data_IF_950364283430
#
_entry.id   IF_950364283430
#
_cell.length_a   1.000
_cell.length_b   1.000
_cell.length_c   1.000
_cell.angle_alpha   90.00
_cell.angle_beta   90.00
_cell.angle_gamma   90.00
#
_symmetry.space_group_name_H-M   'P 1'
#
loop_
_entity.id
_entity.type
_entity.pdbx_description
1 polymer ?
#
# COMPACT_ATOMS: atom_id res chain seq x y z
N UNK A 1 -0.81 37.27 3.07
CA UNK A 1 1.06 36.68 2.29
C UNK A 1 0.52 35.81 1.42
N UNK A 2 0.73 35.70 -0.12
CA UNK A 2 0.27 34.80 -1.11
C UNK A 2 1.01 33.66 -0.57
N UNK A 3 0.60 32.20 -0.39
CA UNK A 3 1.23 31.07 -0.79
C UNK A 3 1.29 30.66 -2.33
N UNK A 4 2.55 30.75 -2.18
CA UNK A 4 2.96 30.00 -3.29
C UNK A 4 2.36 28.65 -3.68
N UNK A 5 1.44 28.48 -4.37
CA UNK A 5 0.90 27.13 -4.57
C UNK A 5 1.59 26.53 -5.30
N UNK A 6 2.04 25.08 -4.81
CA UNK A 6 3.27 24.08 -5.72
C UNK A 6 2.75 23.53 -7.07
N UNK A 7 3.73 23.79 -7.79
CA UNK A 7 3.57 23.30 -8.86
C UNK A 7 3.94 22.05 -9.29
N UNK A 8 3.37 21.22 -9.77
CA UNK A 8 3.81 19.62 -10.38
C UNK A 8 4.42 19.95 -11.34
N UNK A 9 5.88 20.00 -11.45
CA UNK A 9 6.76 19.83 -12.49
C UNK A 9 7.19 18.83 -13.19
N UNK A 10 6.38 18.35 -14.06
CA UNK A 10 7.13 16.94 -14.76
C UNK A 10 7.67 17.47 -15.80
N UNK A 11 8.55 17.60 -15.94
CA UNK A 11 9.92 17.75 -17.46
C UNK A 11 9.23 18.88 -18.23
N UNK A 12 9.39 20.46 -17.71
CA UNK A 12 9.53 21.68 -18.20
C UNK A 12 8.13 21.88 -18.62
N UNK A 13 7.08 21.20 -18.61
CA UNK A 13 5.77 21.66 -19.29
C UNK A 13 5.08 21.20 -18.18
N UNK A 14 4.24 22.65 -17.98
CA UNK A 14 3.19 23.06 -17.11
C UNK A 14 2.45 21.51 -17.17
N UNK A 15 2.27 20.59 -15.80
CA UNK A 15 1.05 19.44 -15.98
C UNK A 15 -0.16 19.81 -16.02
N UNK A 16 -0.76 20.21 -17.10
CA UNK A 16 -2.26 20.36 -17.47
C UNK A 16 -2.84 18.79 -16.96
N UNK A 17 -3.52 19.04 -16.02
CA UNK A 17 -4.56 17.70 -15.74
C UNK A 17 -5.00 16.75 -17.11
N UNK A 18 -5.44 16.14 -16.79
CA UNK A 18 -6.82 15.40 -17.67
C UNK A 18 -7.58 15.67 -17.65
N UNK A 19 -7.60 16.26 -19.11
CA UNK A 19 -8.64 17.15 -19.68
C UNK A 19 -10.63 16.10 -19.62
N UNK A 20 -11.30 16.34 -18.92
CA UNK A 20 -12.10 15.43 -18.26
C UNK A 20 -13.19 14.90 -19.81
N UNK A 21 -12.86 15.78 -20.40
CA UNK A 21 -13.69 15.31 -22.25
C UNK A 21 -12.79 15.16 -22.69
N UNK A 22 -11.66 14.42 -22.77
CA UNK A 22 -11.07 14.10 -23.80
C UNK A 22 -11.33 12.87 -23.95
N UNK A 23 -10.96 12.26 -25.62
CA UNK A 23 -11.13 10.57 -25.61
C UNK A 23 -9.78 10.08 -24.98
N UNK A 24 -8.43 10.61 -24.76
CA UNK A 24 -7.49 10.58 -24.14
C UNK A 24 -7.45 10.33 -22.47
N UNK A 25 -8.34 10.44 -22.00
CA UNK A 25 -8.70 11.00 -20.30
C UNK A 25 -7.74 9.56 -19.50
N UNK A 26 -8.28 8.41 -19.99
CA UNK A 26 -7.51 7.23 -19.56
C UNK A 26 -6.57 6.86 -19.60
N UNK A 27 -5.91 7.41 -20.79
CA UNK A 27 -4.41 7.26 -21.11
C UNK A 27 -4.00 8.54 -19.92
N UNK A 28 -4.25 9.21 -19.82
CA UNK A 28 -3.94 10.31 -19.44
C UNK A 28 -3.46 10.05 -17.90
N UNK A 29 -5.04 9.52 -17.16
CA UNK A 29 -4.96 9.19 -15.94
C UNK A 29 -4.09 8.05 -15.73
N UNK A 30 -3.72 6.98 -16.83
CA UNK A 30 -2.65 6.35 -17.13
C UNK A 30 -1.56 6.30 -16.92
N UNK A 31 -0.91 7.40 -17.25
CA UNK A 31 0.38 8.23 -17.46
C UNK A 31 0.81 8.55 -16.34
N UNK A 32 0.07 9.48 -15.56
CA UNK A 32 0.02 10.58 -14.67
C UNK A 32 0.20 9.37 -13.54
N UNK A 33 -0.55 8.16 -13.43
CA UNK A 33 -0.17 7.46 -12.08
C UNK A 33 1.20 6.78 -12.26
N UNK A 34 1.02 6.03 -13.53
CA UNK A 34 2.52 5.41 -13.87
C UNK A 34 3.54 6.18 -13.78
N UNK A 35 4.00 7.56 -13.49
CA UNK A 35 5.05 8.80 -13.63
C UNK A 35 5.03 8.66 -12.00
N UNK A 36 3.72 8.79 -11.09
CA UNK A 36 3.77 8.84 -9.73
C UNK A 36 4.79 7.07 -8.95
N UNK A 37 4.22 6.32 -9.56
CA UNK A 37 4.93 4.97 -9.01
C UNK A 37 6.15 5.16 -9.42
N UNK A 38 6.95 4.87 -10.60
CA UNK A 38 8.21 5.18 -11.14
C UNK A 38 9.00 6.13 -10.47
N UNK A 39 8.77 7.51 -10.03
CA UNK A 39 9.33 8.71 -10.13
C UNK A 39 9.31 8.98 -8.72
N UNK A 40 7.92 9.03 -8.11
CA UNK A 40 7.64 9.77 -6.95
C UNK A 40 7.64 8.98 -5.71
N UNK A 41 7.66 7.37 -6.46
CA UNK A 41 7.64 6.60 -5.21
C UNK A 41 7.77 6.41 -3.18
N UNK A 42 9.09 7.69 -3.56
CA UNK A 42 9.01 8.14 -2.19
C UNK A 42 8.85 9.13 -1.09
N UNK A 43 7.37 9.53 -2.03
CA UNK A 43 6.55 10.42 -1.30
C UNK A 43 7.11 11.82 -1.64
N UNK A 44 8.00 12.09 -2.19
CA UNK A 44 8.50 13.51 -2.71
C UNK A 44 8.07 14.11 -3.22
N UNK A 45 6.81 14.46 -3.60
CA UNK A 45 6.25 15.18 -4.53
C UNK A 45 6.96 16.55 -4.99
N UNK A 46 7.26 17.94 -3.90
CA UNK A 46 8.44 18.50 -4.50
C UNK A 46 8.96 19.56 -2.91
N UNK A 47 10.13 20.30 -3.09
CA UNK A 47 10.66 20.08 -2.07
C UNK A 47 10.10 21.03 -0.56
N UNK A 48 8.49 20.77 -1.04
CA UNK A 48 7.35 21.28 0.54
C UNK A 48 6.42 20.25 0.67
N UNK A 49 6.51 19.35 -0.49
CA UNK A 49 5.07 18.34 -0.19
C UNK A 49 5.53 16.72 -0.30
N UNK A 50 4.92 16.47 0.57
CA UNK A 50 5.32 15.05 1.20
C UNK A 50 3.99 14.03 0.71
N UNK A 51 4.22 13.03 0.85
CA UNK A 51 2.68 12.40 0.69
C UNK A 51 3.56 11.04 1.56
N UNK A 52 2.70 9.95 1.97
CA UNK A 52 3.21 8.32 2.35
C UNK A 52 3.75 7.83 1.14
N UNK A 53 5.18 7.26 1.40
CA UNK A 53 6.04 6.50 0.41
C UNK A 53 5.17 5.24 0.04
N UNK A 54 5.76 4.82 -1.19
CA UNK A 54 5.10 3.43 -1.63
C UNK A 54 5.97 2.79 -1.68
N UNK A 55 7.36 3.24 -1.63
CA UNK A 55 8.47 2.53 -1.90
C UNK A 55 9.91 2.90 -1.38
N UNK A 56 10.11 2.41 0.32
CA UNK A 56 9.93 1.52 0.99
C UNK A 56 7.93 2.60 1.26
N UNK A 57 7.20 1.63 1.49
CA UNK A 57 5.68 1.11 1.73
C UNK A 57 5.74 0.75 3.47
N UNK A 58 5.66 1.56 4.60
CA UNK A 58 5.76 0.90 5.71
C UNK A 58 3.86 0.30 6.05
N UNK A 59 4.48 -0.58 6.58
CA UNK A 59 2.88 -1.41 7.32
C UNK A 59 2.66 -1.37 9.00
N UNK A 60 1.64 -1.12 9.21
CA UNK A 60 1.64 -1.35 11.04
C UNK A 60 1.75 -2.47 11.57
N UNK A 61 2.22 -2.57 12.77
CA UNK A 61 2.14 -3.71 13.14
C UNK A 61 0.92 -4.38 13.05
N UNK A 62 0.99 -6.18 12.85
CA UNK A 62 -0.10 -7.09 12.73
C UNK A 62 0.05 -8.10 13.83
N UNK A 63 -1.26 -8.62 14.10
CA UNK A 63 -1.23 -10.33 14.78
C UNK A 63 -1.59 -11.34 13.82
N UNK A 64 -0.65 -11.96 13.46
CA UNK A 64 -0.63 -13.01 12.73
C UNK A 64 -1.74 -14.26 13.34
N UNK A 65 -1.16 -14.75 14.91
CA UNK A 65 -1.96 -15.68 14.93
C UNK A 65 -2.31 -15.25 16.50
N UNK A 66 -3.45 -15.53 17.32
CA UNK A 66 -4.05 -15.14 18.57
C UNK A 66 -4.60 -16.02 19.30
N UNK A 67 -4.08 -17.21 19.76
CA UNK A 67 -4.35 -18.27 20.28
C UNK A 67 -4.50 -18.57 21.95
N UNK A 68 -4.92 -19.66 22.64
CA UNK A 68 -4.84 -19.87 24.18
C UNK A 68 -3.09 -20.34 24.27
N UNK A 69 -2.69 -20.75 23.56
CA UNK A 69 -1.07 -21.02 23.72
C UNK A 69 -0.04 -20.08 23.25
N UNK A 70 -0.24 -19.52 22.13
CA UNK A 70 0.89 -18.68 21.25
C UNK A 70 0.20 -18.03 20.70
N UNK A 71 0.76 -16.67 21.12
CA UNK A 71 0.64 -14.96 20.29
C UNK A 71 1.46 -14.86 19.13
N UNK A 72 1.15 -14.48 17.84
CA UNK A 72 2.31 -14.29 16.81
C UNK A 72 2.14 -13.45 16.05
N UNK A 73 3.57 -12.29 16.31
CA UNK A 73 3.21 -10.72 15.50
C UNK A 73 4.33 -10.44 14.57
N UNK A 74 3.99 -10.02 13.82
CA UNK A 74 4.48 -9.27 12.38
C UNK A 74 4.65 -7.95 12.93
N UNK A 75 5.88 -7.36 12.60
CA UNK A 75 6.64 -5.95 13.41
C UNK A 75 7.66 -5.01 12.81
N UNK A 76 7.17 -4.20 12.96
CA UNK A 76 8.15 -3.17 11.87
C UNK A 76 8.11 -3.49 10.70
N UNK A 77 7.47 -3.32 9.60
CA UNK A 77 7.23 -4.24 8.65
C UNK A 77 6.76 -3.40 7.65
N UNK A 78 7.73 -3.68 6.13
CA UNK A 78 7.91 -2.58 5.54
C UNK A 78 7.95 -3.32 3.87
N UNK A 79 6.92 -3.09 3.04
CA UNK A 79 7.02 -3.48 1.38
C UNK A 79 8.32 -2.57 0.54
N UNK A 80 8.95 -3.95 -0.23
CA UNK A 80 9.17 -3.12 -1.31
C UNK A 80 9.03 -3.41 -2.88
N UNK A 81 9.73 -2.74 -3.78
CA UNK A 81 9.33 -3.19 -5.10
C UNK A 81 8.08 -2.35 -5.99
N UNK A 82 7.56 -2.04 -5.30
CA UNK A 82 5.85 -1.34 -5.55
C UNK A 82 6.24 0.05 -6.80
N UNK A 83 7.23 0.46 -6.75
CA UNK A 83 7.87 1.59 -7.65
C UNK A 83 7.82 0.69 -9.25
N UNK A 84 8.46 -0.59 -9.15
CA UNK A 84 8.44 -0.95 -10.41
C UNK A 84 7.24 -1.75 -11.23
N UNK A 85 6.21 -1.84 -10.73
CA UNK A 85 4.98 -1.98 -10.84
C UNK A 85 4.12 -0.98 -12.02
N UNK A 86 3.63 -1.57 -13.30
CA UNK A 86 2.99 -0.95 -14.25
C UNK A 86 1.54 -1.23 -14.07
N UNK A 87 0.68 -0.02 -14.63
CA UNK A 87 -0.80 0.23 -14.62
C UNK A 87 -0.70 -0.33 -15.29
N UNK A 88 -1.52 -1.30 -15.98
CA UNK A 88 -2.20 -2.06 -16.90
C UNK A 88 -3.35 -1.30 -17.67
N UNK A 89 -4.58 -1.36 -16.84
CA UNK A 89 -5.68 -0.20 -17.02
C UNK A 89 -6.10 0.56 -16.19
N UNK A 90 -7.00 1.49 -16.75
CA UNK A 90 -7.72 3.05 -16.39
C UNK A 90 -8.69 2.65 -17.04
N UNK A 91 -9.92 3.40 -16.42
CA UNK A 91 -11.11 3.57 -16.51
C UNK A 91 -11.81 4.91 -15.65
N UNK A 92 -11.80 5.66 -16.01
CA UNK A 92 -12.42 6.77 -15.39
C UNK A 92 -14.04 7.20 -15.72
N UNK A 93 -14.93 7.38 -15.29
CA UNK A 93 -16.24 7.83 -15.60
C UNK A 93 -16.50 9.03 -14.58
N UNK A 94 -16.60 10.60 -14.71
CA UNK A 94 -16.18 11.59 -14.12
C UNK A 94 -17.43 11.82 -13.39
N UNK A 95 -18.27 11.98 -14.55
CA UNK A 95 -19.99 11.93 -14.10
C UNK A 95 -20.22 11.43 -13.11
N UNK A 96 -19.64 10.21 -12.86
CA UNK A 96 -20.12 9.64 -11.68
C UNK A 96 -18.81 9.44 -10.51
N UNK A 97 -17.48 10.27 -10.57
CA UNK A 97 -16.60 9.97 -10.30
C UNK A 97 -16.27 8.08 -9.71
N UNK A 98 -16.50 7.61 -10.78
CA UNK A 98 -16.08 5.78 -10.88
C UNK A 98 -14.90 5.66 -11.30
N UNK A 99 -13.40 5.04 -10.94
CA UNK A 99 -12.34 4.93 -11.27
C UNK A 99 -11.99 3.11 -11.30
N UNK A 100 -11.21 2.80 -12.32
CA UNK A 100 -11.16 1.38 -12.02
C UNK A 100 -9.74 1.49 -11.95
N UNK A 101 -8.63 1.02 -11.36
CA UNK A 101 -7.45 0.91 -11.87
C UNK A 101 -6.54 -0.36 -11.95
N UNK A 102 -5.95 -0.74 -12.62
CA UNK A 102 -5.55 -2.20 -12.37
C UNK A 102 -3.76 -2.04 -12.50
N UNK A 103 -3.40 -2.79 -11.46
CA UNK A 103 -1.87 -2.90 -11.75
C UNK A 103 -0.99 -4.25 -11.97
N UNK A 104 0.15 -4.37 -12.55
CA UNK A 104 0.98 -5.48 -12.66
C UNK A 104 1.95 -5.29 -11.47
N UNK A 105 2.32 -6.02 -10.35
CA UNK A 105 3.55 -5.90 -9.42
C UNK A 105 4.46 -7.03 -9.85
N UNK A 106 5.32 -6.92 -10.32
CA UNK A 106 6.62 -7.93 -10.66
C UNK A 106 7.42 -8.68 -9.61
N UNK A 107 7.53 -7.74 -8.47
CA UNK A 107 8.16 -8.00 -7.59
C UNK A 107 7.83 -7.13 -6.24
N UNK A 108 7.24 -7.94 -5.40
CA UNK A 108 6.97 -7.43 -4.13
C UNK A 108 8.35 -8.07 -3.19
N UNK A 109 8.42 -7.40 -2.12
CA UNK A 109 9.68 -8.17 -0.79
C UNK A 109 8.79 -7.47 0.54
N UNK A 110 8.47 -8.10 1.08
CA UNK A 110 8.32 -7.64 2.86
C UNK A 110 8.99 -8.00 3.69
N UNK A 111 9.19 -7.29 4.97
CA UNK A 111 10.48 -7.45 5.50
C UNK A 111 9.86 -6.85 6.90
N UNK A 112 10.49 -7.53 7.92
CA UNK A 112 9.89 -7.25 9.39
C UNK A 112 10.68 -7.97 10.08
N UNK A 113 10.10 -7.83 11.65
CA UNK A 113 10.48 -8.64 12.90
C UNK A 113 9.37 -9.87 13.09
N UNK A 114 9.18 -10.86 13.39
CA UNK A 114 8.39 -11.84 13.75
C UNK A 114 8.32 -12.16 15.01
N UNK A 115 7.55 -11.82 16.01
CA UNK A 115 7.65 -12.27 17.56
C UNK A 115 6.95 -13.25 17.70
N UNK A 116 6.77 -14.33 18.51
CA UNK A 116 5.66 -15.31 19.04
C UNK A 116 6.18 -15.14 20.27
N UNK A 117 4.85 -15.11 21.21
CA UNK A 117 5.28 -15.57 22.76
C UNK A 117 3.99 -16.66 23.78
N UNK A 118 4.43 -16.71 24.49
CA UNK A 118 3.44 -18.06 25.13
C UNK A 118 2.41 -17.10 25.81
N UNK A 119 1.38 -17.71 25.61
CA UNK A 119 -0.03 -16.91 26.49
C UNK A 119 0.43 -16.70 27.30
N UNK A 120 0.54 -17.98 28.26
CA UNK A 120 0.10 -17.72 29.49
C UNK A 120 1.44 -17.27 29.97
N UNK A 121 2.87 -16.99 28.96
CA UNK A 121 4.05 -16.37 29.90
C UNK A 121 4.57 -15.30 28.96
N UNK A 122 4.45 -14.25 28.82
CA UNK A 122 5.09 -13.55 27.51
C UNK A 122 6.68 -13.54 27.85
N UNK A 123 7.49 -14.05 28.56
CA UNK A 123 8.81 -14.06 28.94
C UNK A 123 9.47 -15.08 28.23
N UNK A 124 8.59 -16.43 27.60
CA UNK A 124 9.00 -17.55 27.38
C UNK A 124 8.37 -16.99 25.32
N UNK A 125 9.50 -16.57 25.03
CA UNK A 125 9.48 -16.10 23.46
C UNK A 125 10.19 -16.41 22.48
N UNK A 126 10.21 -16.58 21.27
CA UNK A 126 11.01 -16.25 20.15
C UNK A 126 11.08 -14.86 19.37
N UNK A 127 11.89 -14.47 18.88
CA UNK A 127 12.06 -14.02 17.37
C UNK A 127 12.95 -14.12 16.46
N UNK A 128 12.67 -13.41 15.47
CA UNK A 128 13.38 -13.61 14.10
C UNK A 128 13.10 -12.39 12.99
N UNK A 129 14.19 -12.22 12.51
CA UNK A 129 13.14 -11.89 10.83
C UNK A 129 12.75 -12.18 9.96
N UNK A 130 11.95 -12.03 9.19
CA UNK A 130 10.62 -12.53 8.68
C UNK A 130 10.95 -11.77 7.27
N UNK A 131 10.72 -12.72 6.47
CA UNK A 131 10.74 -11.76 4.87
C UNK A 131 9.74 -12.50 4.21
N UNK A 132 8.91 -11.89 3.30
CA UNK A 132 7.90 -12.41 2.36
C UNK A 132 8.53 -11.99 0.99
N UNK A 133 8.75 -12.84 0.04
CA UNK A 133 8.97 -12.63 -1.67
C UNK A 133 7.50 -12.47 -2.06
N UNK A 134 7.08 -12.04 -3.05
CA UNK A 134 5.90 -11.70 -3.66
C UNK A 134 6.27 -11.88 -5.39
N UNK A 135 5.91 -12.47 -6.14
CA UNK A 135 6.30 -12.46 -7.79
C UNK A 135 4.90 -12.20 -8.23
N UNK A 136 5.14 -11.74 -9.90
CA UNK A 136 4.13 -11.75 -10.74
C UNK A 136 2.50 -11.49 -10.41
N UNK A 137 2.34 -10.76 -9.36
CA UNK A 137 0.54 -10.20 -8.43
C UNK A 137 0.41 -9.61 -9.49
N UNK A 138 -0.87 -9.07 -9.61
CA UNK A 138 -1.99 -8.00 -10.34
C UNK A 138 -2.78 -7.48 -8.92
N UNK A 139 -3.15 -6.33 -9.31
CA UNK A 139 -4.08 -5.47 -7.95
C UNK A 139 -5.02 -4.87 -9.55
N UNK A 140 -6.10 -5.23 -8.46
CA UNK A 140 -7.56 -4.33 -9.37
C UNK A 140 -8.29 -3.44 -8.13
N UNK A 141 -8.64 -2.36 -7.98
CA UNK A 141 -9.27 -1.76 -7.34
C UNK A 141 -10.14 -0.69 -8.16
N UNK A 142 -11.77 -0.48 -7.82
CA UNK A 142 -12.78 0.02 -7.89
C UNK A 142 -12.74 1.18 -6.67
N UNK A 143 -13.07 2.25 -7.28
CA UNK A 143 -12.65 3.65 -6.97
C UNK A 143 -14.26 3.83 -6.57
N UNK A 144 -14.75 4.63 -5.66
CA UNK A 144 -16.33 5.63 -6.09
C UNK A 144 -15.27 7.15 -4.89
N UNK A 145 -15.42 7.99 -5.93
CA UNK A 145 -15.25 9.51 -5.40
C UNK A 145 -16.50 10.27 -5.34
N UNK A 146 -16.39 11.33 -4.03
CA UNK A 146 -17.08 11.81 -3.32
C UNK A 146 -16.30 13.44 -3.26
N UNK A 147 -17.15 14.46 -3.84
CA UNK A 147 -16.86 15.76 -3.89
C UNK A 147 -17.15 16.43 -2.03
N UNK A 148 -16.26 17.41 -2.03
CA UNK A 148 -16.45 17.98 -1.06
C UNK A 148 -15.59 19.55 -1.06
N UNK A 149 -16.04 20.57 -0.40
CA UNK A 149 -16.06 21.89 -0.84
C UNK A 149 -14.68 22.10 0.88
N UNK A 150 -13.41 22.99 -0.10
CA UNK A 150 -12.53 23.73 1.07
C UNK A 150 -11.92 24.87 0.47
N UNK A 151 -12.03 26.18 1.21
CA UNK A 151 -11.35 27.36 1.14
C UNK A 151 -11.85 27.46 -0.87
N UNK A 152 -13.45 27.28 -0.74
CA UNK A 152 -14.22 28.10 -1.87
C UNK A 152 -13.77 27.38 -3.23
N UNK A 153 -13.42 25.56 -3.01
CA UNK A 153 -12.69 24.99 -3.81
C UNK A 153 -13.35 23.71 -3.92
N UNK A 154 -13.53 23.16 -4.79
CA UNK A 154 -13.98 21.42 -5.26
C UNK A 154 -12.90 20.80 -5.03
N UNK A 155 -12.99 19.47 -4.19
CA UNK A 155 -11.58 18.50 -4.43
C UNK A 155 -12.43 17.20 -4.07
N UNK A 156 -11.94 16.23 -4.47
CA UNK A 156 -12.58 14.78 -4.70
C UNK A 156 -11.55 14.27 -3.47
N UNK A 157 -12.16 13.06 -2.54
CA UNK A 157 -11.73 12.05 -1.77
C UNK A 157 -12.68 10.69 -2.48
N UNK A 158 -11.89 9.25 -2.23
CA UNK A 158 -12.51 8.18 -3.05
C UNK A 158 -12.14 7.47 -1.66
N UNK A 159 -13.45 6.06 -1.83
CA UNK A 159 -13.42 5.15 -1.27
C UNK A 159 -13.34 4.12 -2.07
N UNK A 160 -12.32 3.03 -1.56
CA UNK A 160 -12.17 1.63 -2.12
C UNK A 160 -13.26 0.84 -2.03
N UNK A 161 -14.01 1.01 -3.02
CA UNK A 161 -15.45 -0.42 -3.16
C UNK A 161 -15.16 -1.56 -3.37
N UNK A 162 -13.94 -2.07 -4.35
CA UNK A 162 -13.38 -3.45 -4.29
C UNK A 162 -11.80 -3.36 -4.33
N UNK A 163 -11.42 -4.46 -4.01
CA UNK A 163 -9.84 -4.60 -4.12
C UNK A 163 -9.64 -5.98 -4.73
N UNK A 164 -9.31 -6.64 -5.44
CA UNK A 164 -8.70 -7.92 -5.34
C UNK A 164 -7.10 -7.72 -5.80
N UNK A 165 -6.42 -8.25 -4.85
CA UNK A 165 -5.37 -9.21 -5.28
C UNK A 165 -4.65 -10.58 -5.39
N UNK A 166 -4.88 -10.38 -6.87
CA UNK A 166 -4.36 -12.06 -7.47
C UNK A 166 -2.76 -12.00 -6.92
N UNK A 167 -2.55 -12.68 -5.90
CA UNK A 167 -1.30 -12.98 -6.12
C UNK A 167 -0.51 -14.23 -6.26
N UNK A 168 0.29 -13.50 -6.96
CA UNK A 168 1.44 -14.67 -7.69
C UNK A 168 2.37 -16.14 -6.75
N UNK A 169 3.25 -15.81 -7.18
CA UNK A 169 4.35 -17.20 -6.60
C UNK A 169 4.72 -16.46 -5.41
N UNK A 170 5.22 -16.98 -4.29
CA UNK A 170 4.90 -16.43 -2.94
C UNK A 170 5.78 -17.25 -2.11
N UNK A 171 6.99 -16.82 -1.07
CA UNK A 171 7.50 -17.51 -0.20
C UNK A 171 7.77 -16.87 1.00
N UNK A 172 7.42 -17.52 2.14
CA UNK A 172 7.65 -16.85 3.51
C UNK A 172 8.94 -17.69 4.29
N UNK A 173 9.53 -16.58 4.97
CA UNK A 173 11.16 -17.17 5.18
C UNK A 173 11.39 -16.82 6.51
N UNK A 174 12.25 -17.16 7.36
CA UNK A 174 12.87 -16.99 8.66
C UNK A 174 14.17 -16.57 8.55
N UNK A 175 14.90 -15.75 9.54
CA UNK A 175 16.29 -15.84 9.47
C UNK A 175 16.31 -16.70 11.11
N UNK A 176 17.72 -16.58 11.93
CA UNK A 176 18.00 -17.18 12.63
C UNK A 176 16.66 -17.18 13.81
N UNK A 177 15.96 -17.51 14.75
CA UNK A 177 15.43 -17.90 15.72
C UNK A 177 16.47 -17.45 16.98
N UNK A 178 15.52 -16.62 18.01
CA UNK A 178 16.62 -16.79 19.11
C UNK A 178 15.38 -16.24 19.84
N UNK A 179 15.63 -17.10 20.86
CA UNK A 179 14.82 -17.39 22.35
C UNK A 179 15.07 -16.75 23.65
N UNK A 180 13.78 -17.06 24.16
CA UNK A 180 14.12 -16.73 25.84
C UNK A 180 13.01 -17.76 26.52
N UNK A 181 13.41 -17.49 28.07
CA UNK A 181 12.65 -17.95 29.20
C UNK A 181 13.16 -19.64 28.82
N UNK A 182 12.00 -20.51 29.45
CA UNK A 182 12.08 -21.84 29.71
C UNK A 182 11.75 -22.40 28.25
N UNK A 183 12.03 -21.78 27.61
CA UNK A 183 11.10 -21.71 25.74
C UNK A 183 11.58 -23.29 25.49
N UNK A 184 12.71 -24.04 26.03
CA UNK A 184 12.70 -25.41 25.63
C UNK A 184 11.86 -26.51 25.83
N UNK A 185 10.97 -26.29 27.22
CA UNK A 185 10.10 -26.99 27.82
C UNK A 185 8.75 -26.51 26.75
N UNK A 186 8.47 -25.49 25.80
CA UNK A 186 7.29 -25.03 24.66
C UNK A 186 7.27 -25.44 23.46
N UNK A 187 8.82 -25.77 23.30
CA UNK A 187 9.33 -25.66 21.70
C UNK A 187 8.45 -26.44 20.35
N UNK A 188 7.45 -27.40 21.10
CA UNK A 188 6.96 -27.86 20.18
C UNK A 188 5.48 -27.00 19.42
N UNK A 189 5.22 -26.33 21.11
CA UNK A 189 4.50 -25.68 20.77
C UNK A 189 4.49 -23.93 19.58
N UNK A 190 5.33 -23.49 19.52
CA UNK A 190 6.09 -22.61 18.50
C UNK A 190 6.34 -23.37 17.10
N UNK A 191 7.34 -24.39 17.20
CA UNK A 191 7.14 -25.50 15.85
C UNK A 191 5.54 -25.38 14.96
N UNK A 192 4.76 -26.01 16.56
CA UNK A 192 3.23 -26.43 15.69
C UNK A 192 2.53 -24.92 14.85
N UNK A 193 2.68 -23.64 15.85
CA UNK A 193 2.20 -22.46 15.29
C UNK A 193 3.18 -22.30 13.88
N UNK A 194 4.56 -22.50 13.65
CA UNK A 194 5.23 -22.20 12.72
C UNK A 194 4.52 -22.82 11.57
N UNK A 195 4.37 -24.24 11.86
CA UNK A 195 4.16 -25.16 10.76
C UNK A 195 2.45 -24.97 10.08
N UNK A 196 2.02 -24.15 11.03
CA UNK A 196 0.35 -23.51 10.45
C UNK A 196 0.24 -23.07 8.94
N UNK A 197 -0.49 -22.92 8.18
CA UNK A 197 -0.04 -21.66 6.88
C UNK A 197 -0.35 -20.29 7.26
N UNK A 198 0.72 -20.56 7.31
CA UNK A 198 1.39 -18.95 8.34
C UNK A 198 1.56 -17.78 6.57
N UNK A 199 1.35 -18.51 5.57
CA UNK A 199 1.08 -18.37 3.78
C UNK A 199 -0.35 -17.67 4.19
N UNK A 200 -0.77 -18.13 4.03
CA UNK A 200 -2.73 -17.45 3.97
C UNK A 200 -2.80 -16.83 5.26
N UNK A 201 -2.11 -16.68 6.08
CA UNK A 201 -2.24 -15.34 6.95
C UNK A 201 -1.21 -14.08 6.78
N UNK A 202 -0.54 -14.68 6.43
CA UNK A 202 0.54 -13.37 5.75
C UNK A 202 -0.23 -12.66 4.69
N UNK A 203 -0.58 -13.15 3.70
CA UNK A 203 -1.11 -13.01 2.52
C UNK A 203 -2.79 -12.16 2.97
N UNK A 204 -3.26 -12.66 4.05
CA UNK A 204 -4.75 -11.83 3.77
C UNK A 204 -3.97 -10.80 5.15
N UNK A 205 -3.23 -10.35 5.86
CA UNK A 205 -2.50 -9.29 6.68
C UNK A 205 -2.37 -8.47 6.07
N UNK A 206 -1.54 -8.73 4.10
CA UNK A 206 -1.07 -8.12 3.51
C UNK A 206 -1.77 -7.73 2.67
N UNK A 207 -2.90 -8.05 2.50
CA UNK A 207 -3.92 -7.47 1.39
C UNK A 207 -4.78 -6.85 2.29
N UNK A 208 -5.08 -6.61 3.68
CA UNK A 208 -5.85 -6.01 4.32
C UNK A 208 -4.95 -4.53 4.95
N UNK A 209 -3.29 -4.57 5.17
CA UNK A 209 -2.65 -3.42 5.50
C UNK A 209 -2.39 -2.46 4.00
N UNK A 210 -2.33 -3.48 2.80
CA UNK A 210 -2.13 -2.65 1.52
C UNK A 210 -3.15 -1.54 1.09
N UNK A 211 -4.50 -2.60 1.31
CA UNK A 211 -5.83 -1.83 0.92
C UNK A 211 -5.78 0.09 1.90
N UNK A 212 -5.69 -0.37 3.04
CA UNK A 212 -5.79 0.46 3.82
C UNK A 212 -4.91 2.17 3.87
N UNK A 213 -3.41 1.28 3.23
CA UNK A 213 -2.06 1.82 3.12
C UNK A 213 -2.51 2.67 1.29
N UNK A 214 -2.99 1.89 1.10
CA UNK A 214 -3.15 2.44 -0.22
C UNK A 214 -4.97 3.34 -0.87
N UNK A 215 -5.66 3.26 0.36
CA UNK A 215 -6.93 4.08 0.29
C UNK A 215 -6.35 5.41 0.84
N UNK A 216 -5.49 5.32 2.09
CA UNK A 216 -4.74 6.51 2.30
C UNK A 216 -4.11 7.07 1.32
N UNK A 217 -3.05 6.82 1.05
CA UNK A 217 -2.32 7.64 -0.10
C UNK A 217 -3.25 7.94 -0.96
N UNK A 218 -3.82 7.81 -1.85
CA UNK A 218 -4.94 8.01 -2.69
C UNK A 218 -5.56 9.81 -2.22
N UNK A 219 -6.18 9.64 -1.02
CA UNK A 219 -6.81 10.50 -0.30
C UNK A 219 -5.62 11.93 -0.64
N UNK A 220 -4.47 10.91 0.53
CA UNK A 220 -3.14 12.33 0.21
C UNK A 220 -2.88 13.12 -0.81
N UNK A 221 -2.81 12.62 -2.09
CA UNK A 221 -2.66 12.99 -3.17
C UNK A 221 -3.81 13.93 -3.66
N UNK A 222 -5.28 13.25 -3.60
CA UNK A 222 -6.21 14.01 -3.98
C UNK A 222 -6.48 15.31 -3.34
N UNK A 223 -6.02 15.30 -2.12
CA UNK A 223 -5.76 16.43 -1.36
C UNK A 223 -5.18 17.87 -1.36
N UNK A 224 -3.98 17.63 -2.27
CA UNK A 224 -2.68 18.47 -2.64
C UNK A 224 -3.31 19.48 -4.09
N UNK A 225 -4.15 19.39 -4.66
CA UNK A 225 -5.03 20.04 -5.54
C UNK A 225 -6.53 20.24 -5.52
N UNK A 226 -7.02 20.66 -6.26
CA UNK A 226 -8.62 21.03 -6.51
C UNK A 226 -8.92 20.05 -7.35
N UNK A 227 -10.04 19.52 -7.49
CA UNK A 227 -10.86 18.61 -9.08
C UNK A 227 -10.56 19.44 -10.02
N UNK A 228 -10.40 20.41 -10.26
CA UNK A 228 -9.79 21.14 -11.73
C UNK A 228 -8.93 20.92 -11.54
N UNK A 229 -7.57 20.71 -10.93
CA UNK A 229 -6.69 20.77 -10.84
C UNK A 229 -6.00 19.32 -11.76
N UNK A 230 -6.90 18.22 -11.15
CA UNK A 230 -6.46 16.83 -11.31
C UNK A 230 -7.15 16.89 -12.84
N UNK A 231 -8.43 17.45 -13.15
CA UNK A 231 -9.27 17.06 -14.21
C UNK A 231 -10.09 18.80 -14.27
N UNK A 232 -9.08 19.62 -15.27
CA UNK A 232 -9.54 20.38 -15.99
C UNK A 232 -10.67 20.48 -17.53
N UNK A 233 -11.83 21.57 -17.38
CA UNK A 233 -12.70 21.63 -18.51
C UNK A 233 -11.53 21.75 -20.16
N UNK A 234 -10.62 21.82 -19.87
CA UNK A 234 -10.01 22.67 -21.15
C UNK A 234 -8.65 22.55 -20.87
#
# INVERSE_FOLDING_TARGET
RMIDIVYFSILGHETVGCVRHSSSLNKCIQNAIQHYVTYMSNGKISDRIYVMSIDPLAFPNATLVRNRNIHTYFQSREMRGFKNSFVTDVKADLNKLEFLLQFHMPALDVHGSYRAELASDRQIAEWAKMFSSIRNSTLRIHLKGMTYESDDRIYVRVNITDFDITIGDHTVGFGWFTMSGNYSEHSQAFDLERGRNILSIVETEFTESFRANFQQLLNDILRLAPFERFFPSQ
#
